data_IF_529945703856
#
_entry.id   IF_529945703856
#
_cell.length_a   1.000
_cell.length_b   1.000
_cell.length_c   1.000
_cell.angle_alpha   90.00
_cell.angle_beta   90.00
_cell.angle_gamma   90.00
#
_symmetry.space_group_name_H-M   'P 1'
#
loop_
_entity.id
_entity.type
_entity.pdbx_description
1 polymer ?
#
# COMPACT_ATOMS: atom_id res chain seq x y z
N UNK A 1 -5.52 18.43 1.42
CA UNK A 1 -6.66 17.98 1.28
C UNK A 1 -5.96 16.35 1.85
N UNK A 2 -6.19 15.80 3.18
CA UNK A 2 -5.53 14.06 3.08
C UNK A 2 -6.69 13.38 2.32
N UNK A 3 -5.68 12.63 1.74
CA UNK A 3 -5.94 10.99 1.21
C UNK A 3 -6.21 9.25 1.43
N UNK A 4 -6.60 8.77 1.21
CA UNK A 4 -6.53 7.69 1.60
C UNK A 4 -6.42 6.39 0.14
N UNK A 5 -5.31 5.92 -0.07
CA UNK A 5 -5.24 5.14 -1.59
C UNK A 5 -4.31 4.09 -0.52
N UNK A 6 -5.41 2.20 -1.64
CA UNK A 6 -4.70 1.60 -0.98
C UNK A 6 -4.40 0.39 -2.21
N UNK A 7 -2.86 -0.19 -2.02
CA UNK A 7 -2.76 -1.11 -3.18
C UNK A 7 -3.08 -2.17 -2.04
N UNK A 8 -4.45 -3.21 -3.05
CA UNK A 8 -4.73 -4.23 -2.14
C UNK A 8 -3.83 -5.30 -3.06
N UNK A 9 -3.04 -6.03 -1.98
CA UNK A 9 -2.00 -6.98 -2.45
C UNK A 9 -3.08 -8.34 -3.33
N UNK A 10 -2.08 -8.84 -4.31
CA UNK A 10 -2.96 -10.30 -4.54
C UNK A 10 -4.32 -10.03 -5.04
N UNK A 11 -4.82 -8.75 -4.99
CA UNK A 11 -6.08 -9.03 -5.69
C UNK A 11 -6.44 -7.96 -6.86
N UNK A 12 -7.24 -8.44 -8.07
CA UNK A 12 -7.37 -7.98 -9.00
C UNK A 12 -9.02 -8.14 -9.60
N UNK A 13 -9.58 -6.99 -9.34
CA UNK A 13 -11.08 -6.36 -9.89
C UNK A 13 -11.29 -5.30 -9.40
N UNK A 14 -12.15 -4.60 -9.98
CA UNK A 14 -12.82 -3.46 -9.56
C UNK A 14 -13.65 -3.02 -8.58
N UNK A 15 -13.46 -2.21 -8.07
CA UNK A 15 -14.65 -1.95 -6.69
C UNK A 15 -15.02 -1.02 -7.03
N UNK A 16 -15.39 -0.03 -8.44
CA UNK A 16 -16.31 1.18 -7.86
C UNK A 16 -17.83 0.93 -7.73
N UNK A 17 -18.30 1.61 -6.60
CA UNK A 17 -19.87 1.90 -6.29
C UNK A 17 -19.86 0.57 -5.14
N UNK A 18 -18.32 0.29 -4.78
CA UNK A 18 -18.48 -0.64 -3.48
C UNK A 18 -18.41 0.33 -2.29
N UNK A 19 -18.81 -0.39 -1.20
CA UNK A 19 -18.45 0.06 0.22
C UNK A 19 -17.46 -0.80 0.82
N UNK A 20 -16.32 0.23 1.02
CA UNK A 20 -15.15 -0.89 1.56
C UNK A 20 -14.75 -0.07 3.28
N UNK A 21 -14.24 -1.18 4.07
CA UNK A 21 -14.27 -0.66 5.34
C UNK A 21 -12.50 -1.29 5.40
N UNK A 22 -12.06 0.02 6.26
CA UNK A 22 -9.90 -0.36 6.28
C UNK A 22 -10.00 -0.33 7.87
N UNK A 23 -8.96 -1.38 8.36
CA UNK A 23 -8.36 -1.25 9.12
C UNK A 23 -6.91 -1.18 9.26
N UNK A 24 -6.32 0.08 10.46
CA UNK A 24 -4.81 0.12 10.30
C UNK A 24 -3.98 -0.86 11.26
N UNK A 25 -3.16 -1.80 11.08
CA UNK A 25 -2.70 -2.72 11.45
C UNK A 25 -1.47 -2.54 12.26
N UNK A 26 -0.76 -1.55 11.26
CA UNK A 26 0.56 -1.22 11.55
C UNK A 26 1.21 -0.10 11.08
N UNK A 27 2.15 0.71 11.62
CA UNK A 27 2.51 1.95 10.42
C UNK A 27 4.18 0.79 9.97
N UNK A 28 4.43 1.05 8.70
CA UNK A 28 5.71 0.77 8.22
C UNK A 28 6.39 1.78 7.89
N UNK A 29 6.41 3.30 7.44
CA UNK A 29 7.06 4.17 7.35
C UNK A 29 6.28 5.45 7.30
N UNK A 30 7.30 6.45 7.05
CA UNK A 30 6.65 8.06 7.34
C UNK A 30 6.34 8.34 5.70
N UNK A 31 5.86 8.86 5.26
CA UNK A 31 5.47 10.18 3.73
C UNK A 31 6.53 10.37 3.32
N UNK A 32 6.98 9.89 1.75
CA UNK A 32 8.24 10.31 1.72
C UNK A 32 8.34 11.20 -0.21
N UNK A 33 8.99 11.63 -0.48
CA UNK A 33 9.30 11.89 -1.89
C UNK A 33 10.46 11.41 -2.29
N UNK A 34 9.91 11.33 -3.74
CA UNK A 34 10.66 10.55 -4.74
C UNK A 34 11.15 11.18 -5.65
N UNK A 35 12.30 10.74 -6.10
CA UNK A 35 12.61 11.99 -7.01
C UNK A 35 12.30 11.28 -8.82
N UNK A 36 11.49 10.40 -8.95
CA UNK A 36 11.38 9.98 -10.20
C UNK A 36 10.05 8.75 -10.01
N UNK A 37 9.66 8.29 -11.62
CA UNK A 37 8.86 7.14 -11.25
C UNK A 37 9.05 5.77 -11.01
N UNK A 38 10.73 5.50 -11.06
CA UNK A 38 11.53 4.76 -10.78
C UNK A 38 12.00 4.24 -9.40
N UNK A 39 11.92 5.33 -8.24
CA UNK A 39 12.34 5.45 -7.37
C UNK A 39 11.15 4.92 -6.85
N UNK A 40 10.05 5.45 -6.80
CA UNK A 40 8.29 5.07 -6.43
C UNK A 40 8.21 3.70 -6.71
N UNK A 41 8.36 3.35 -7.32
CA UNK A 41 8.53 2.01 -7.94
C UNK A 41 9.16 0.84 -7.32
N UNK A 42 10.31 0.97 -6.92
CA UNK A 42 11.20 0.41 -6.52
C UNK A 42 10.90 0.80 -4.64
N UNK A 43 10.18 1.60 -4.04
CA UNK A 43 9.92 1.47 -2.89
C UNK A 43 8.78 0.68 -2.06
N UNK A 44 7.60 0.89 -2.98
CA UNK A 44 6.55 0.17 -3.68
C UNK A 44 6.77 -1.70 -3.04
N UNK A 45 7.60 -2.04 -4.15
CA UNK A 45 8.00 -3.18 -3.87
C UNK A 45 8.19 -3.62 -2.49
N UNK A 46 9.56 -3.00 -1.89
CA UNK A 46 10.34 -2.66 -0.96
C UNK A 46 8.97 -3.03 0.33
N UNK A 47 8.26 -2.27 0.53
CA UNK A 47 7.01 -1.81 1.31
C UNK A 47 5.80 -3.61 0.96
N UNK A 48 5.90 -3.88 -0.04
CA UNK A 48 5.22 -4.83 -0.62
C UNK A 48 5.45 -6.26 0.26
N UNK A 49 6.75 -6.78 0.27
CA UNK A 49 7.61 -7.41 0.56
C UNK A 49 8.04 -7.26 1.93
N UNK A 50 8.29 -6.25 2.92
CA UNK A 50 8.13 -6.22 4.31
C UNK A 50 6.84 -6.54 4.66
N UNK A 51 5.89 -5.90 4.32
CA UNK A 51 4.04 -6.41 4.75
C UNK A 51 4.40 -7.86 4.82
N UNK A 52 4.12 -8.50 3.39
CA UNK A 52 4.74 -9.83 3.53
C UNK A 52 5.16 -10.76 4.43
N UNK A 53 6.22 -10.15 4.46
CA UNK A 53 7.05 -10.85 5.86
C UNK A 53 6.86 -10.74 7.48
N UNK A 54 5.58 -9.81 7.46
CA UNK A 54 5.01 -9.79 8.34
C UNK A 54 3.84 -10.22 8.89
N UNK A 55 2.96 -10.70 7.48
CA UNK A 55 2.14 -11.42 7.38
C UNK A 55 1.90 -12.98 7.81
N UNK A 56 2.39 -13.05 8.57
CA UNK A 56 2.35 -14.56 9.11
C UNK A 56 1.53 -14.97 10.14
N UNK A 57 0.84 -15.83 10.11
CA UNK A 57 0.13 -16.09 10.97
C UNK A 57 0.65 -16.53 12.79
#
# INVERSE_FOLDING_TARGET
>A
RLTIEAHLLDFDADLYDQTIELTFISRIRPVQKFSGLDALKAQIQVDIDAIRAKLIP
#
